data_IF_148762314006
#
_entry.id   IF_148762314006
#
_cell.length_a   1.000
_cell.length_b   1.000
_cell.length_c   1.000
_cell.angle_alpha   90.00
_cell.angle_beta   90.00
_cell.angle_gamma   90.00
#
_symmetry.space_group_name_H-M   'P 1'
#
loop_
_entity.id
_entity.type
_entity.pdbx_description
1 polymer ?
#
# COMPACT_ATOMS: atom_id res chain seq x y z
N UNK A 1 -42.35 -78.30 29.31
CA UNK A 1 -40.93 -78.79 30.07
C UNK A 1 -39.97 -78.66 29.53
N UNK A 2 -39.11 -77.50 29.30
CA UNK A 2 -37.69 -77.43 28.90
C UNK A 2 -37.74 -76.60 27.15
N UNK A 3 -37.48 -75.38 27.02
CA UNK A 3 -36.78 -74.72 25.95
C UNK A 3 -35.43 -75.78 26.04
N UNK A 4 -34.77 -75.27 24.80
CA UNK A 4 -33.66 -74.64 24.41
C UNK A 4 -32.80 -74.28 22.66
N UNK A 5 -31.92 -73.26 22.92
CA UNK A 5 -31.59 -73.07 21.87
C UNK A 5 -32.06 -72.47 20.72
N UNK A 6 -32.68 -71.21 21.02
CA UNK A 6 -32.29 -69.82 19.33
C UNK A 6 -31.05 -69.25 20.06
N UNK A 7 -29.73 -69.53 18.62
CA UNK A 7 -29.08 -68.72 18.62
C UNK A 7 -28.78 -67.25 18.23
N UNK A 8 -28.44 -66.93 19.65
CA UNK A 8 -27.65 -65.29 18.91
C UNK A 8 -26.84 -64.87 18.01
N UNK A 9 -26.39 -64.62 16.98
CA UNK A 9 -25.64 -64.20 16.11
C UNK A 9 -26.15 -62.99 15.40
N UNK A 10 -25.12 -61.87 15.06
CA UNK A 10 -24.93 -60.55 15.09
C UNK A 10 -25.41 -59.32 16.01
N UNK A 11 -24.24 -59.34 16.85
CA UNK A 11 -23.11 -57.50 17.17
C UNK A 11 -24.25 -56.51 17.62
N UNK A 12 -24.49 -56.42 18.24
CA UNK A 12 -25.27 -55.16 19.53
C UNK A 12 -24.26 -53.96 18.39
N UNK A 13 -25.36 -53.32 17.48
CA UNK A 13 -25.04 -51.80 17.32
C UNK A 13 -26.11 -50.96 18.61
N UNK A 14 -24.73 -50.42 18.89
CA UNK A 14 -25.37 -49.68 20.35
C UNK A 14 -26.16 -47.69 19.40
N UNK A 15 -27.10 -47.79 19.43
CA UNK A 15 -27.55 -46.58 18.37
C UNK A 15 -27.57 -45.67 20.02
N UNK A 16 -26.99 -45.13 19.98
CA UNK A 16 -27.50 -43.76 21.09
C UNK A 16 -28.09 -43.16 20.45
N UNK A 17 -29.16 -43.06 21.11
CA UNK A 17 -30.12 -41.72 21.04
C UNK A 17 -30.23 -40.83 20.51
N UNK A 18 -30.02 -39.75 19.24
CA UNK A 18 -29.60 -39.07 18.68
C UNK A 18 -30.66 -38.13 19.04
N UNK A 19 -30.34 -36.83 20.18
CA UNK A 19 -30.86 -35.57 20.33
C UNK A 19 -31.09 -35.24 19.51
N UNK A 20 -32.78 -34.98 18.45
CA UNK A 20 -33.08 -34.31 17.57
C UNK A 20 -33.52 -33.08 18.19
N UNK A 21 -32.91 -31.45 18.27
CA UNK A 21 -33.34 -30.38 18.48
C UNK A 21 -34.60 -29.59 17.88
N UNK A 22 -35.09 -28.95 18.18
CA UNK A 22 -35.41 -27.79 17.07
C UNK A 22 -34.51 -26.47 16.60
N UNK A 23 -34.99 -25.84 15.57
CA UNK A 23 -34.25 -25.10 15.09
C UNK A 23 -33.77 -24.04 15.93
N UNK A 24 -34.43 -23.55 16.96
CA UNK A 24 -34.13 -22.75 18.17
C UNK A 24 -33.35 -23.08 19.13
N UNK A 25 -33.54 -24.51 19.40
CA UNK A 25 -32.54 -25.69 20.42
C UNK A 25 -31.52 -25.65 19.91
N UNK A 26 -31.45 -25.96 18.62
CA UNK A 26 -29.80 -26.19 17.57
C UNK A 26 -28.80 -24.45 18.30
N UNK A 27 -29.58 -23.24 17.75
CA UNK A 27 -28.93 -22.20 17.57
C UNK A 27 -28.55 -21.77 18.80
N UNK A 28 -29.52 -22.08 19.86
CA UNK A 28 -28.55 -22.44 21.48
C UNK A 28 -27.08 -22.71 21.66
N UNK A 29 -27.10 -24.35 21.09
CA UNK A 29 -26.17 -25.41 21.51
C UNK A 29 -25.02 -25.19 20.91
N UNK A 30 -25.33 -24.16 19.41
CA UNK A 30 -23.86 -23.31 18.92
C UNK A 30 -23.50 -21.99 19.04
N UNK A 31 -24.44 -21.49 20.23
CA UNK A 31 -24.15 -20.08 20.35
C UNK A 31 -24.03 -19.05 19.32
N UNK A 32 -24.99 -19.26 18.19
CA UNK A 32 -25.81 -18.29 16.95
C UNK A 32 -27.34 -18.09 17.02
N UNK A 33 -27.46 -17.24 16.21
CA UNK A 33 -29.05 -16.56 16.03
C UNK A 33 -29.34 -17.73 15.39
N UNK A 34 -31.17 -17.69 15.48
CA UNK A 34 -31.86 -18.60 15.14
C UNK A 34 -31.91 -18.28 13.55
N UNK A 35 -31.90 -17.03 13.02
CA UNK A 35 -31.48 -16.53 11.39
C UNK A 35 -30.05 -17.37 10.71
N UNK A 36 -29.59 -17.33 11.59
CA UNK A 36 -27.84 -17.78 11.05
C UNK A 36 -28.05 -19.27 11.12
N UNK A 37 -29.04 -19.73 11.67
CA UNK A 37 -29.37 -21.16 11.48
C UNK A 37 -29.97 -21.74 10.42
N UNK A 38 -30.83 -20.59 10.11
CA UNK A 38 -32.02 -20.73 8.52
C UNK A 38 -30.83 -20.57 7.35
N UNK A 39 -29.70 -19.54 7.76
CA UNK A 39 -29.25 -19.55 6.60
C UNK A 39 -28.29 -21.24 6.35
N UNK A 40 -27.86 -21.62 7.38
CA UNK A 40 -26.70 -22.51 7.24
C UNK A 40 -28.08 -23.88 6.87
N UNK A 41 -29.52 -23.68 6.97
CA UNK A 41 -29.98 -24.87 6.37
C UNK A 41 -30.11 -24.32 4.89
N UNK A 42 -30.36 -23.33 4.96
CA UNK A 42 -30.22 -22.41 3.33
C UNK A 42 -28.77 -23.57 2.26
N UNK A 43 -27.72 -22.99 3.05
CA UNK A 43 -26.18 -22.98 2.99
C UNK A 43 -25.87 -25.14 2.96
N UNK A 44 -27.19 -25.90 3.30
CA UNK A 44 -27.25 -27.54 3.17
C UNK A 44 -26.53 -28.06 4.42
N UNK A 45 -27.18 -27.57 5.81
CA UNK A 45 -27.10 -28.39 7.13
C UNK A 45 -28.24 -29.37 7.10
N UNK A 46 -28.00 -30.68 7.30
CA UNK A 46 -29.05 -31.76 7.35
C UNK A 46 -29.84 -31.63 8.21
N UNK A 47 -30.94 -31.41 8.03
CA UNK A 47 -32.12 -31.21 8.35
C UNK A 47 -33.49 -32.68 8.37
N UNK A 48 -33.93 -33.10 9.08
CA UNK A 48 -35.14 -34.14 9.30
C UNK A 48 -36.17 -33.67 8.27
N UNK A 49 -36.92 -34.43 7.21
CA UNK A 49 -38.14 -33.72 7.00
C UNK A 49 -39.09 -32.94 8.13
N UNK A 50 -39.35 -33.19 8.96
CA UNK A 50 -39.93 -32.80 10.46
C UNK A 50 -39.17 -31.81 10.53
N UNK A 51 -38.37 -31.12 10.41
CA UNK A 51 -37.77 -29.89 10.30
C UNK A 51 -36.87 -29.81 11.83
N UNK A 52 -36.47 -30.83 12.34
CA UNK A 52 -35.55 -30.95 13.53
C UNK A 52 -34.36 -31.37 13.54
N UNK A 53 -33.08 -30.96 13.99
CA UNK A 53 -31.70 -31.08 13.58
C UNK A 53 -31.28 -32.14 14.55
N UNK A 54 -30.59 -33.03 14.17
CA UNK A 54 -29.58 -33.72 14.93
C UNK A 54 -28.20 -32.75 15.51
N UNK A 55 -27.93 -33.01 16.69
CA UNK A 55 -26.91 -31.66 17.68
C UNK A 55 -25.84 -32.64 16.55
N UNK A 56 -25.76 -33.79 16.63
CA UNK A 56 -23.85 -34.20 16.55
C UNK A 56 -23.66 -33.72 15.10
N UNK A 57 -24.67 -34.41 14.04
CA UNK A 57 -24.70 -34.12 12.53
C UNK A 57 -24.26 -32.53 12.70
N UNK A 58 -25.37 -32.10 12.71
CA UNK A 58 -25.34 -30.26 12.65
C UNK A 58 -23.98 -29.77 13.24
N UNK A 59 -23.12 -30.34 14.42
CA UNK A 59 -22.07 -29.90 14.94
C UNK A 59 -21.41 -29.43 13.66
N UNK A 60 -21.14 -31.50 13.37
CA UNK A 60 -20.04 -31.68 12.69
C UNK A 60 -19.93 -30.64 11.06
N UNK A 61 -21.25 -30.83 10.45
CA UNK A 61 -21.36 -29.75 9.49
C UNK A 61 -20.77 -28.08 9.99
N UNK A 62 -21.04 -27.89 10.99
CA UNK A 62 -20.87 -26.52 11.24
C UNK A 62 -19.18 -26.21 11.81
N UNK A 63 -18.52 -27.12 11.96
CA UNK A 63 -17.13 -26.79 12.16
C UNK A 63 -16.03 -27.10 10.87
N UNK A 64 -17.05 -28.01 9.41
CA UNK A 64 -16.37 -27.97 8.34
C UNK A 64 -16.54 -27.04 7.64
N UNK A 65 -17.92 -26.29 7.61
CA UNK A 65 -18.08 -25.21 6.78
C UNK A 65 -18.49 -23.85 7.02
N UNK A 66 -18.12 -23.45 8.29
CA UNK A 66 -18.05 -22.35 8.96
C UNK A 66 -17.20 -21.84 9.49
N UNK A 67 -16.43 -21.16 8.69
CA UNK A 67 -14.96 -20.70 8.77
C UNK A 67 -15.38 -19.42 10.00
N UNK A 68 -14.25 -19.70 11.84
CA UNK A 68 -14.69 -18.79 12.31
C UNK A 68 -14.10 -17.29 12.10
N UNK A 69 -12.72 -17.36 11.24
CA UNK A 69 -12.21 -15.55 11.24
C UNK A 69 -13.94 -15.08 10.48
N UNK A 70 -14.75 -15.24 9.75
CA UNK A 70 -15.41 -14.43 9.58
C UNK A 70 -16.90 -14.03 10.78
N UNK A 71 -16.73 -14.56 12.39
CA UNK A 71 -17.03 -14.07 13.21
C UNK A 71 -17.21 -12.92 13.32
N UNK A 72 -15.43 -12.53 13.53
CA UNK A 72 -14.62 -11.14 13.90
C UNK A 72 -15.43 -9.92 13.09
N UNK A 73 -15.83 -10.26 11.77
CA UNK A 73 -15.68 -8.99 10.68
C UNK A 73 -17.05 -8.12 11.31
N UNK A 74 -18.52 -8.87 11.89
CA UNK A 74 -20.01 -8.85 11.90
C UNK A 74 -20.25 -8.08 13.81
N UNK A 75 -19.21 -8.20 14.47
CA UNK A 75 -19.62 -7.02 16.02
C UNK A 75 -19.15 -5.82 16.15
N UNK A 76 -18.67 -5.24 15.25
CA UNK A 76 -18.56 -4.07 15.22
C UNK A 76 -20.17 -3.07 15.11
N UNK A 77 -21.04 -3.01 15.63
CA UNK A 77 -22.35 -2.58 15.17
C UNK A 77 -22.12 -1.45 16.53
N UNK A 78 -22.51 -0.26 16.17
CA UNK A 78 -22.40 0.38 17.30
C UNK A 78 -23.11 0.57 18.68
N UNK A 79 -22.00 0.34 19.56
CA UNK A 79 -22.53 0.80 21.10
C UNK A 79 -22.95 2.16 21.59
N UNK A 80 -23.90 2.26 21.62
CA UNK A 80 -24.28 3.64 22.56
C UNK A 80 -23.70 3.96 23.56
N UNK A 81 -22.90 5.65 23.91
CA UNK A 81 -22.29 5.86 24.75
C UNK A 81 -22.50 5.80 26.02
N UNK A 82 -22.09 4.91 27.11
CA UNK A 82 -22.03 5.62 28.20
C UNK A 82 -20.94 6.01 28.95
N UNK A 83 -20.75 6.99 29.74
CA UNK A 83 -19.51 7.65 29.72
C UNK A 83 -18.72 7.05 30.61
N UNK A 84 -17.56 7.38 30.56
CA UNK A 84 -16.86 7.33 31.56
C UNK A 84 -15.13 7.61 31.31
N UNK A 85 -14.93 8.92 31.92
CA UNK A 85 -13.21 8.94 30.97
C UNK A 85 -12.09 8.33 31.78
N UNK A 86 -11.94 7.64 30.63
CA UNK A 86 -10.17 6.82 30.86
C UNK A 86 -10.06 6.33 29.96
N UNK A 87 -8.63 6.68 29.36
CA UNK A 87 -8.42 6.65 28.04
C UNK A 87 -8.11 4.95 26.99
N UNK A 88 -9.12 4.43 26.82
CA UNK A 88 -9.75 3.24 26.11
C UNK A 88 -8.01 3.26 25.26
N UNK A 89 -7.72 1.94 25.22
CA UNK A 89 -6.54 1.98 24.36
C UNK A 89 -7.37 1.84 22.74
N UNK A 90 -6.62 2.92 22.20
CA UNK A 90 -6.71 2.31 20.66
C UNK A 90 -7.33 1.20 20.03
N UNK A 91 -8.38 1.98 19.64
CA UNK A 91 -8.71 0.59 18.89
C UNK A 91 -7.97 0.59 17.68
N UNK A 92 -7.90 -1.18 17.52
CA UNK A 92 -6.93 -1.99 16.33
C UNK A 92 -6.83 -0.94 15.19
N UNK A 93 -8.47 -0.88 14.54
CA UNK A 93 -8.38 0.19 13.58
C UNK A 93 -8.24 1.35 13.93
N UNK A 94 -8.37 2.21 14.94
CA UNK A 94 -7.57 3.80 14.62
C UNK A 94 -5.90 3.64 14.95
N UNK A 95 -5.26 2.68 15.71
CA UNK A 95 -3.74 2.15 15.55
C UNK A 95 -3.15 2.34 14.17
N UNK A 96 -4.25 1.05 13.33
CA UNK A 96 -3.83 1.56 11.82
C UNK A 96 -4.04 2.26 10.98
N UNK A 97 -5.02 3.13 11.37
CA UNK A 97 -5.61 4.29 10.50
C UNK A 97 -4.57 5.54 10.85
N UNK A 98 -3.70 5.41 12.51
CA UNK A 98 -2.69 6.47 12.60
C UNK A 98 -1.53 6.29 11.78
N UNK A 99 -1.08 4.68 11.58
CA UNK A 99 0.07 4.42 10.98
C UNK A 99 0.10 4.55 9.36
N UNK A 100 -1.13 4.74 9.07
CA UNK A 100 -1.25 4.86 7.37
C UNK A 100 -1.52 5.95 7.06
N UNK A 101 -1.79 6.86 8.25
CA UNK A 101 -1.43 8.51 7.95
C UNK A 101 -0.46 8.91 8.51
N UNK A 102 0.57 8.20 9.11
CA UNK A 102 2.07 8.56 8.71
C UNK A 102 2.60 8.29 8.04
N UNK A 103 2.69 7.08 7.19
CA UNK A 103 2.97 7.03 5.74
C UNK A 103 1.98 7.01 5.04
N UNK A 104 1.37 8.16 4.92
CA UNK A 104 1.26 9.32 3.73
C UNK A 104 1.94 10.71 4.24
N UNK A 105 2.05 11.15 5.22
CA UNK A 105 2.70 12.26 4.98
C UNK A 105 4.11 11.33 4.61
N UNK A 106 4.88 11.10 5.51
CA UNK A 106 5.98 10.64 5.30
C UNK A 106 6.11 10.72 3.99
N UNK A 107 5.26 9.70 2.51
CA UNK A 107 5.14 9.98 1.39
C UNK A 107 5.79 11.34 0.88
N UNK A 108 4.25 12.06 1.40
CA UNK A 108 4.46 13.24 0.81
C UNK A 108 5.47 14.35 1.00
N UNK A 109 6.30 13.99 1.71
CA UNK A 109 7.42 14.30 2.62
C UNK A 109 8.42 14.47 1.64
N UNK A 110 8.80 12.62 1.37
CA UNK A 110 9.53 12.86 0.38
C UNK A 110 9.20 13.16 -1.24
N UNK A 111 8.00 12.79 -1.39
CA UNK A 111 7.63 13.69 -2.72
C UNK A 111 7.82 15.10 -3.15
N UNK A 112 7.84 15.47 -1.59
CA UNK A 112 7.48 17.19 -1.73
C UNK A 112 9.48 17.49 -1.57
N UNK A 113 10.31 16.96 -0.81
CA UNK A 113 11.51 17.07 -0.90
C UNK A 113 11.87 16.24 -2.94
N UNK A 114 11.60 15.81 -3.54
CA UNK A 114 11.84 14.93 -4.72
C UNK A 114 11.18 16.72 -5.93
N UNK A 115 10.17 17.35 -5.30
CA UNK A 115 9.48 18.24 -6.06
C UNK A 115 10.51 19.18 -6.76
N UNK A 116 11.23 19.22 -7.87
CA UNK A 116 11.77 20.16 -8.41
C UNK A 116 10.87 21.34 -8.77
N UNK A 117 11.19 22.79 -8.18
CA UNK A 117 10.69 24.01 -9.29
C UNK A 117 10.94 23.87 -10.77
N UNK A 118 10.23 23.67 -10.97
CA UNK A 118 10.84 23.75 -13.07
C UNK A 118 11.10 24.90 -13.27
N UNK A 119 10.56 26.26 -12.93
CA UNK A 119 10.32 27.47 -12.95
C UNK A 119 11.83 28.53 -12.89
N UNK A 120 12.35 27.53 -11.20
CA UNK A 120 12.49 28.48 -10.19
C UNK A 120 14.25 27.81 -10.66
N UNK A 121 14.41 26.11 -11.35
CA UNK A 121 15.89 25.98 -11.82
C UNK A 121 15.86 25.82 -13.01
N UNK A 122 14.71 26.52 -13.95
CA UNK A 122 15.02 26.85 -15.69
C UNK A 122 16.34 28.67 -15.35
N UNK A 123 15.38 29.16 -14.49
CA UNK A 123 16.06 30.90 -14.04
C UNK A 123 17.04 30.48 -13.63
N UNK A 124 17.79 29.58 -12.45
CA UNK A 124 19.27 29.34 -12.39
C UNK A 124 19.96 29.01 -13.34
N UNK A 125 19.84 27.76 -14.19
CA UNK A 125 20.46 27.66 -15.02
C UNK A 125 20.55 28.68 -16.29
N UNK A 126 19.73 29.12 -16.34
CA UNK A 126 19.99 30.67 -17.27
C UNK A 126 20.57 31.53 -16.53
N UNK A 127 20.31 31.85 -15.52
CA UNK A 127 21.18 32.92 -14.64
C UNK A 127 22.83 32.33 -14.84
N UNK A 128 23.69 30.86 -14.64
CA UNK A 128 24.49 30.23 -14.98
C UNK A 128 25.21 30.34 -15.96
N UNK A 129 24.40 30.04 -17.02
CA UNK A 129 24.64 29.97 -18.71
C UNK A 129 24.98 31.71 -18.36
N UNK A 130 24.17 32.46 -18.38
CA UNK A 130 24.70 33.90 -18.74
C UNK A 130 26.12 34.49 -18.17
N UNK A 131 25.98 34.03 -17.00
CA UNK A 131 27.30 34.32 -16.12
C UNK A 131 28.63 33.92 -16.57
N UNK A 132 28.68 32.35 -17.32
CA UNK A 132 29.53 31.63 -17.85
C UNK A 132 30.74 32.51 -19.15
N UNK A 133 29.16 32.83 -20.23
CA UNK A 133 29.02 33.78 -21.00
C UNK A 133 29.63 34.80 -21.21
N UNK A 134 29.19 35.87 -20.08
CA UNK A 134 29.62 37.11 -19.83
C UNK A 134 30.84 36.77 -19.05
N UNK A 135 31.29 36.04 -18.27
CA UNK A 135 33.03 35.65 -17.78
C UNK A 135 33.91 35.25 -19.08
N UNK A 136 33.48 34.37 -20.09
CA UNK A 136 34.14 34.62 -21.44
C UNK A 136 34.32 35.84 -22.11
N UNK A 137 33.56 36.69 -22.30
CA UNK A 137 33.64 37.65 -23.25
C UNK A 137 34.58 38.46 -22.33
N UNK A 138 34.54 38.85 -20.97
CA UNK A 138 35.13 39.56 -19.81
C UNK A 138 36.37 39.02 -20.12
N UNK A 139 37.00 37.80 -19.70
CA UNK A 139 38.20 36.79 -20.20
C UNK A 139 39.12 37.62 -21.39
N UNK A 140 38.43 37.70 -22.41
CA UNK A 140 38.97 38.37 -23.88
C UNK A 140 39.96 40.03 -23.51
N UNK A 141 39.33 40.66 -22.51
CA UNK A 141 40.15 41.89 -22.70
C UNK A 141 41.04 41.21 -21.42
N UNK A 142 41.36 40.35 -20.77
CA UNK A 142 42.24 40.21 -19.96
C UNK A 142 43.58 39.60 -20.61
N UNK A 143 42.99 38.39 -21.31
CA UNK A 143 43.97 37.75 -22.23
C UNK A 143 44.75 38.44 -22.97
N UNK A 144 43.98 39.29 -24.12
CA UNK A 144 44.74 39.86 -24.95
C UNK A 144 45.62 41.00 -25.36
N UNK A 145 45.79 41.75 -23.92
CA UNK A 145 46.95 42.33 -23.67
C UNK A 145 48.10 41.72 -23.24
N UNK A 146 48.15 40.45 -22.58
CA UNK A 146 49.08 39.39 -22.00
C UNK A 146 49.65 38.48 -23.96
N UNK A 147 48.78 38.03 -24.86
CA UNK A 147 48.96 37.82 -25.95
C UNK A 147 49.86 38.81 -26.60
N UNK A 148 49.62 40.39 -26.72
CA UNK A 148 49.39 40.95 -27.72
C UNK A 148 51.61 41.19 -26.88
N UNK A 149 51.69 41.55 -25.44
CA UNK A 149 52.74 41.76 -25.38
C UNK A 149 53.88 40.60 -25.44
N UNK A 150 53.28 39.40 -25.42
CA UNK A 150 54.60 38.21 -25.41
C UNK A 150 54.87 38.20 -26.85
N UNK A 151 53.89 37.93 -27.73
CA UNK A 151 53.86 37.82 -29.40
C UNK A 151 54.41 39.06 -29.96
N UNK A 152 54.08 40.46 -29.54
CA UNK A 152 54.32 41.53 -30.47
C UNK A 152 53.72 42.07 -31.25
N UNK A 153 52.18 41.09 -31.04
CA UNK A 153 51.20 41.46 -31.81
C UNK A 153 50.54 42.75 -31.95
N UNK A 154 49.79 43.56 -32.74
CA UNK A 154 48.72 44.22 -32.40
C UNK A 154 47.68 44.25 -31.35
N UNK A 155 47.79 45.42 -30.17
CA UNK A 155 46.71 44.52 -29.48
C UNK A 155 45.48 44.86 -29.93
N UNK A 156 45.11 45.53 -31.00
CA UNK A 156 43.69 45.73 -31.08
C UNK A 156 43.15 44.80 -32.10
N UNK A 157 44.29 44.56 -33.14
CA UNK A 157 44.48 43.23 -33.66
C UNK A 157 44.05 41.94 -33.45
N UNK A 158 44.43 41.52 -32.23
CA UNK A 158 44.72 40.45 -31.13
C UNK A 158 43.00 40.52 -30.41
N UNK A 159 42.60 41.33 -30.01
CA UNK A 159 40.75 41.85 -29.40
C UNK A 159 39.90 41.12 -30.18
N UNK A 160 40.18 41.73 -31.75
CA UNK A 160 39.22 42.08 -32.47
C UNK A 160 38.98 40.21 -32.58
N UNK A 161 39.79 39.53 -33.03
CA UNK A 161 40.36 37.74 -33.30
C UNK A 161 39.65 37.20 -32.15
N UNK A 162 39.79 37.35 -30.78
CA UNK A 162 39.58 36.44 -29.87
C UNK A 162 38.33 36.75 -29.76
N UNK A 163 37.78 37.72 -29.63
CA UNK A 163 36.22 37.76 -29.50
C UNK A 163 35.57 37.40 -30.41
N UNK A 164 35.92 37.34 -31.97
CA UNK A 164 35.34 36.62 -32.55
C UNK A 164 35.03 35.22 -32.22
N UNK A 165 36.52 34.76 -32.10
CA UNK A 165 36.73 32.94 -31.77
C UNK A 165 36.22 32.67 -31.20
N UNK A 166 35.80 33.57 -29.37
CA UNK A 166 35.36 33.69 -28.53
C UNK A 166 33.55 33.40 -28.77
N UNK A 167 33.15 34.23 -29.50
CA UNK A 167 31.51 34.52 -29.82
C UNK A 167 31.29 32.84 -30.64
N UNK A 168 32.10 32.70 -30.98
CA UNK A 168 31.98 31.96 -32.48
C UNK A 168 31.88 30.50 -31.56
N UNK A 169 32.49 30.47 -30.52
CA UNK A 169 32.26 29.09 -29.80
C UNK A 169 31.46 28.95 -28.96
N UNK A 170 30.94 30.11 -28.12
CA UNK A 170 29.79 30.46 -27.31
C UNK A 170 28.47 30.01 -28.17
N UNK A 171 28.89 30.02 -29.91
CA UNK A 171 27.35 29.76 -30.48
C UNK A 171 27.67 27.99 -30.46
N UNK A 172 28.41 27.47 -30.81
CA UNK A 172 28.68 26.36 -31.23
C UNK A 172 27.82 25.57 -29.66
N UNK A 173 28.55 26.17 -28.86
CA UNK A 173 28.19 25.41 -27.24
C UNK A 173 26.77 25.79 -27.20
N UNK A 174 26.09 26.43 -27.67
CA UNK A 174 24.58 27.32 -27.46
C UNK A 174 23.55 26.11 -28.53
N UNK A 175 24.27 25.53 -29.43
CA UNK A 175 23.67 24.89 -30.52
C UNK A 175 24.21 23.60 -30.16
N UNK A 176 24.45 23.06 -29.48
CA UNK A 176 25.05 21.74 -28.54
C UNK A 176 24.06 21.30 -27.75
N UNK A 177 23.07 19.91 -28.28
CA UNK A 177 22.37 19.13 -27.62
C UNK A 177 22.73 18.83 -26.09
N UNK A 178 22.11 19.50 -24.91
CA UNK A 178 22.66 18.88 -23.37
C UNK A 178 22.83 17.32 -23.17
N UNK A 179 22.14 16.19 -23.93
CA UNK A 179 22.82 15.20 -23.92
C UNK A 179 24.38 14.71 -24.28
N UNK A 180 24.32 15.46 -25.48
CA UNK A 180 26.52 15.13 -25.71
C UNK A 180 27.21 16.14 -25.05
N UNK A 181 27.06 16.46 -23.64
CA UNK A 181 27.96 16.43 -22.62
C UNK A 181 28.20 15.22 -22.10
N UNK A 182 29.56 15.17 -22.09
CA UNK A 182 30.18 13.63 -21.52
C UNK A 182 29.64 14.11 -19.67
N UNK A 183 29.23 12.74 -19.44
CA UNK A 183 28.85 12.30 -18.09
C UNK A 183 30.59 12.04 -17.39
N UNK A 184 30.90 13.19 -16.96
CA UNK A 184 32.21 13.38 -16.03
C UNK A 184 31.41 12.58 -14.65
#
# INVERSE_FOLDING_TARGET
MQDLHSSSLFADVVERPAETLSKKGFAEAIGVSAGRVSQMIAGGLPVEPNGRIHVARGKAWVAENVDPNRRRASLDGPALPLASASPLPASSRAVRDAAEAEIARLKAERMGRALIDRAATLRTIESRARFERDAWLGWVNRAAPEIASTTGADLAAVVAVLDRLVRAQLVTLADMPLEDFPDD
#
